data_IF_230287305910
#
_entry.id   IF_230287305910
#
_cell.length_a   1.000
_cell.length_b   1.000
_cell.length_c   1.000
_cell.angle_alpha   90.00
_cell.angle_beta   90.00
_cell.angle_gamma   90.00
#
_symmetry.space_group_name_H-M   'P 1'
#
loop_
_entity.id
_entity.type
_entity.pdbx_description
1 polymer ?
#
# COMPACT_ATOMS: atom_id res chain seq x y z
N UNK A 1 3.05 -11.59 1.86
CA UNK A 1 2.46 -10.53 1.19
C UNK A 1 3.65 -9.39 1.12
N UNK A 2 4.25 -8.76 -0.34
CA UNK A 2 5.13 -8.22 -0.34
C UNK A 2 4.33 -6.42 -0.44
N UNK A 3 4.87 -5.63 0.20
CA UNK A 3 4.63 -4.39 0.93
C UNK A 3 5.59 -3.05 0.80
N UNK A 4 5.66 -2.01 0.12
CA UNK A 4 6.13 -1.03 -0.28
C UNK A 4 5.23 0.10 0.05
N UNK A 5 6.13 0.97 1.12
CA UNK A 5 5.32 2.33 2.17
C UNK A 5 6.06 3.26 1.75
N UNK A 6 5.29 4.52 1.62
CA UNK A 6 6.22 5.98 0.84
C UNK A 6 5.22 6.85 1.88
N UNK A 7 6.20 7.22 2.89
CA UNK A 7 5.55 8.80 3.65
C UNK A 7 5.37 10.27 2.36
N UNK A 8 3.83 10.34 2.36
CA UNK A 8 4.07 11.23 1.49
C UNK A 8 3.10 12.63 2.01
N UNK A 9 3.29 13.91 1.34
CA UNK A 9 2.19 15.24 1.81
C UNK A 9 1.11 14.58 1.01
N UNK A 10 1.12 14.45 -0.16
CA UNK A 10 0.00 14.04 -1.22
C UNK A 10 0.01 12.89 -1.94
N UNK A 11 -0.54 12.21 -2.59
CA UNK A 11 -0.76 10.83 -3.15
C UNK A 11 -1.98 10.87 -3.81
N UNK A 12 -1.73 10.51 -5.58
CA UNK A 12 -3.16 10.61 -6.24
C UNK A 12 -3.21 9.20 -7.28
N UNK A 13 -3.48 8.07 -7.52
CA UNK A 13 -4.08 7.36 -8.82
C UNK A 13 -4.90 8.39 -9.87
N UNK A 14 -4.81 8.03 -11.22
CA UNK A 14 -5.34 7.98 -12.30
C UNK A 14 -5.48 7.33 -13.41
N UNK A 15 -6.17 6.95 -13.84
CA UNK A 15 -6.77 6.35 -15.57
C UNK A 15 -7.25 7.09 -16.17
N UNK A 16 -6.57 6.94 -17.79
CA UNK A 16 -6.78 7.29 -18.84
C UNK A 16 -7.09 9.66 -18.89
N UNK A 17 -6.37 9.69 -17.54
CA UNK A 17 -5.87 11.17 -17.23
C UNK A 17 -7.16 11.73 -16.59
N UNK A 18 -8.27 10.44 -15.80
CA UNK A 18 -8.91 11.13 -14.94
C UNK A 18 -8.55 10.30 -13.42
N UNK A 19 -8.88 11.60 -12.65
CA UNK A 19 -8.27 10.84 -10.82
C UNK A 19 -9.12 10.08 -10.40
N UNK A 20 -8.75 8.60 -9.85
CA UNK A 20 -9.93 7.61 -9.54
C UNK A 20 -9.77 7.86 -8.01
N UNK A 21 -8.61 8.28 -7.16
CA UNK A 21 -8.71 8.43 -6.11
C UNK A 21 -7.16 9.38 -5.78
N UNK A 22 -7.34 10.31 -4.46
CA UNK A 22 -6.26 10.98 -4.05
C UNK A 22 -6.12 11.09 -2.64
N UNK A 23 -5.10 11.16 -1.62
CA UNK A 23 -4.93 11.33 -0.67
C UNK A 23 -3.98 12.65 -0.15
N UNK A 24 -4.10 13.91 1.25
CA UNK A 24 -3.15 14.61 1.63
C UNK A 24 -1.79 13.58 2.17
N UNK A 25 -1.22 14.47 3.55
CA UNK A 25 -0.89 13.89 4.18
C UNK A 25 -1.00 12.26 4.57
N UNK A 26 -0.08 11.23 4.44
CA UNK A 26 -0.32 9.97 4.91
C UNK A 26 0.89 8.99 4.55
N UNK A 27 0.12 7.94 3.90
CA UNK A 27 0.88 6.42 3.66
C UNK A 27 0.02 6.39 2.15
N UNK A 28 1.51 5.89 1.10
CA UNK A 28 1.01 5.03 0.01
C UNK A 28 1.38 4.06 0.03
N UNK A 29 0.85 3.17 0.25
CA UNK A 29 1.17 1.50 0.09
C UNK A 29 0.94 0.75 -1.17
N UNK A 30 2.01 0.17 -1.51
CA UNK A 30 2.02 -0.85 -2.77
C UNK A 30 2.03 -2.38 -2.63
N UNK A 31 0.98 -2.97 -2.91
CA UNK A 31 0.98 -4.15 -2.16
C UNK A 31 1.24 -5.32 -3.01
N UNK A 32 1.60 -6.28 -3.21
CA UNK A 32 1.09 -7.80 -3.57
C UNK A 32 1.57 -8.99 -2.80
N UNK A 33 0.46 -9.83 -3.44
CA UNK A 33 -0.37 -10.65 -2.87
C UNK A 33 0.53 -11.73 -3.14
N UNK A 34 0.85 -12.94 -2.17
CA UNK A 34 1.74 -14.27 -2.58
C UNK A 34 0.91 -15.31 -1.90
N UNK A 35 1.78 -16.77 -2.61
CA UNK A 35 0.71 -17.94 -2.67
C UNK A 35 -0.57 -18.20 -1.10
N UNK A 36 0.28 -17.74 -0.10
CA UNK A 36 0.22 -18.31 0.72
C UNK A 36 -0.72 -17.29 2.30
N UNK A 37 -1.27 -16.08 1.17
CA UNK A 37 -1.61 -14.60 2.20
C UNK A 37 -3.36 -14.72 1.82
N UNK A 38 -3.52 -14.59 3.30
CA UNK A 38 -4.92 -14.67 3.64
C UNK A 38 -5.44 -13.73 4.44
N UNK A 39 -7.21 -13.62 4.63
CA UNK A 39 -7.99 -12.26 5.60
C UNK A 39 -6.46 -12.29 6.68
N UNK A 40 -5.99 -12.90 7.81
CA UNK A 40 -4.82 -12.91 8.80
C UNK A 40 -3.92 -12.16 8.25
N UNK A 41 -3.52 -12.15 7.32
CA UNK A 41 -2.46 -11.31 6.72
C UNK A 41 -2.82 -9.63 6.41
N UNK A 42 -3.49 -9.92 5.90
CA UNK A 42 -4.51 -8.28 5.72
C UNK A 42 -4.86 -7.29 6.67
N UNK A 43 -5.30 -8.51 8.49
CA UNK A 43 -5.29 -7.93 9.43
C UNK A 43 -3.91 -7.65 9.88
N UNK A 44 -3.55 -8.30 9.68
CA UNK A 44 -1.59 -7.93 10.41
C UNK A 44 -1.17 -6.82 9.71
N UNK A 45 -1.49 -6.64 8.79
CA UNK A 45 -0.84 -5.41 7.44
C UNK A 45 -1.78 -3.95 7.83
N UNK A 46 -3.14 -4.50 8.10
CA UNK A 46 -3.68 -2.85 8.60
C UNK A 46 -3.18 -2.59 9.97
N UNK A 47 -3.32 -3.60 11.12
CA UNK A 47 -2.28 -3.28 12.46
C UNK A 47 -1.56 -2.59 12.51
N UNK A 48 -0.22 -3.04 11.40
CA UNK A 48 1.39 -2.50 11.44
C UNK A 48 1.12 -1.32 10.60
N UNK A 49 0.41 -0.71 9.22
CA UNK A 49 0.99 -0.25 8.88
C UNK A 49 0.04 0.98 9.93
N UNK A 50 -1.27 1.14 10.01
CA UNK A 50 -2.12 2.15 10.82
C UNK A 50 -1.61 2.94 11.79
N UNK A 51 -0.73 1.72 12.50
CA UNK A 51 -0.06 2.00 13.70
C UNK A 51 1.30 2.65 13.67
N UNK A 52 2.12 2.54 12.42
CA UNK A 52 3.36 2.59 12.26
C UNK A 52 3.90 3.98 12.32
N UNK A 53 5.25 4.12 13.90
CA UNK A 53 5.84 5.29 14.08
C UNK A 53 6.62 6.07 12.94
N UNK A 54 5.89 6.83 11.71
CA UNK A 54 6.75 7.24 10.70
C UNK A 54 6.67 9.06 10.83
N UNK A 55 5.80 9.30 11.23
CA UNK A 55 5.49 10.70 11.06
C UNK A 55 6.01 11.30 12.54
N UNK A 56 6.67 12.89 12.47
CA UNK A 56 6.68 13.75 13.27
C UNK A 56 5.83 13.94 14.53
N UNK A 57 5.94 13.53 15.75
CA UNK A 57 4.87 13.96 16.92
C UNK A 57 5.44 15.09 17.67
N UNK A 58 4.97 15.72 18.94
CA UNK A 58 5.23 16.08 19.83
C UNK A 58 6.49 15.76 20.49
N UNK A 59 7.32 14.92 20.22
CA UNK A 59 8.58 14.80 21.19
C UNK A 59 9.68 14.19 20.46
N UNK A 60 9.14 13.38 19.66
CA UNK A 60 10.22 12.96 18.18
C UNK A 60 9.77 12.77 17.18
N UNK A 61 11.29 12.44 15.59
CA UNK A 61 11.22 12.63 14.61
C UNK A 61 10.33 11.53 14.16
N UNK A 62 10.43 10.66 15.08
CA UNK A 62 9.30 9.19 14.43
C UNK A 62 8.39 8.71 15.61
N UNK A 63 7.27 9.81 16.30
CA UNK A 63 6.59 9.30 17.23
C UNK A 63 4.89 8.98 16.96
N UNK A 64 4.73 10.11 15.84
CA UNK A 64 3.00 9.49 15.53
C UNK A 64 3.11 8.71 14.24
N UNK A 65 1.60 8.01 14.26
CA UNK A 65 1.19 7.18 13.18
C UNK A 65 0.17 7.88 12.16
N UNK A 66 -0.33 6.90 11.54
CA UNK A 66 -1.87 7.46 10.45
C UNK A 66 -2.60 7.83 11.56
N UNK A 67 -3.08 6.87 12.84
CA UNK A 67 -4.27 6.74 13.87
C UNK A 67 -4.08 8.08 14.82
N UNK A 68 -2.62 8.34 15.06
CA UNK A 68 -2.25 9.61 16.02
C UNK A 68 -2.94 10.88 14.96
N UNK A 69 -2.24 10.73 14.42
CA UNK A 69 -2.41 12.12 12.90
C UNK A 69 -3.71 12.52 12.56
N UNK A 70 -4.55 11.22 12.09
CA UNK A 70 -6.11 11.25 11.62
C UNK A 70 -5.72 11.46 10.15
N UNK A 71 -4.49 10.83 9.32
CA UNK A 71 -4.01 10.71 8.28
C UNK A 71 -4.07 9.90 7.52
N UNK A 72 -4.11 10.02 5.96
CA UNK A 72 -4.74 8.75 5.13
C UNK A 72 -3.88 7.83 4.49
N UNK A 73 -4.72 6.83 4.40
CA UNK A 73 -3.68 5.59 3.03
C UNK A 73 -4.48 5.71 2.18
N UNK A 74 -3.29 5.40 1.19
CA UNK A 74 -3.44 4.60 -0.26
C UNK A 74 -2.94 3.35 -0.52
N UNK A 75 -3.96 2.72 -1.05
CA UNK A 75 -3.40 1.16 -1.75
C UNK A 75 -3.45 1.31 -2.67
N UNK A 76 -2.45 0.47 -3.59
CA UNK A 76 -2.14 0.32 -4.65
C UNK A 76 -1.80 -0.98 -4.83
N UNK A 77 -3.03 -2.27 -5.94
CA UNK A 77 -2.07 -3.27 -6.25
C UNK A 77 -0.87 -3.13 -7.03
N UNK A 78 0.52 -3.88 -7.11
CA UNK A 78 1.31 -3.69 -7.51
C UNK A 78 2.00 -5.13 -7.11
N UNK A 79 1.72 -6.14 -8.71
CA UNK A 79 2.27 -7.32 -8.91
C UNK A 79 3.69 -7.84 -8.88
N UNK A 80 3.95 -6.37 -9.49
CA UNK A 80 5.33 -6.21 -9.97
C UNK A 80 6.34 -6.53 -8.51
N UNK A 81 6.28 -5.89 -7.51
CA UNK A 81 6.31 -6.16 -6.14
C UNK A 81 6.95 -7.73 -6.06
N UNK A 82 6.24 -8.99 -6.88
CA UNK A 82 6.63 -10.15 -6.51
C UNK A 82 7.90 -10.64 -7.83
N UNK A 83 8.15 -9.76 -8.14
CA UNK A 83 9.50 -10.01 -9.66
C UNK A 83 11.11 -10.67 -8.75
N UNK A 84 11.32 -11.41 -9.74
CA UNK A 84 12.42 -12.22 -9.49
C UNK A 84 13.33 -12.00 -10.37
N UNK A 85 14.19 -11.14 -10.47
CA UNK A 85 15.36 -10.52 -11.01
C UNK A 85 16.39 -10.85 -11.24
N UNK A 86 16.97 -12.16 -10.36
CA UNK A 86 18.08 -12.35 -10.28
C UNK A 86 18.79 -13.19 -11.56
N UNK A 87 18.30 -13.42 -12.33
CA UNK A 87 18.73 -13.82 -13.83
C UNK A 87 18.09 -13.27 -14.91
N UNK A 88 19.04 -13.01 -15.90
CA UNK A 88 18.73 -12.21 -16.77
C UNK A 88 18.33 -10.63 -17.06
N UNK A 89 18.20 -10.21 -18.12
CA UNK A 89 17.27 -8.77 -18.15
C UNK A 89 15.82 -8.66 -18.47
N UNK A 90 15.13 -9.55 -18.17
CA UNK A 90 13.77 -9.87 -17.85
C UNK A 90 13.43 -10.37 -16.48
N UNK A 91 12.34 -9.65 -16.27
CA UNK A 91 12.07 -9.95 -14.57
C UNK A 91 10.65 -11.46 -14.62
N UNK A 92 10.79 -12.17 -13.74
CA UNK A 92 9.63 -13.00 -14.17
C UNK A 92 8.51 -12.73 -12.54
N UNK A 93 7.15 -13.25 -12.58
CA UNK A 93 6.44 -12.70 -11.82
C UNK A 93 5.83 -13.82 -10.81
N UNK A 94 6.47 -15.44 -11.06
CA UNK A 94 5.82 -16.18 -10.68
C UNK A 94 5.79 -16.47 -9.13
N UNK A 95 6.32 -15.48 -8.44
CA UNK A 95 6.23 -15.34 -7.38
C UNK A 95 4.48 -14.43 -6.46
N UNK A 96 4.22 -13.97 -7.64
CA UNK A 96 2.96 -13.25 -7.57
C UNK A 96 1.80 -13.96 -7.43
N UNK A 97 0.78 -14.13 -6.46
CA UNK A 97 -0.37 -14.56 -6.29
C UNK A 97 -0.94 -14.28 -8.07
N UNK A 98 -1.66 -15.75 -8.50
CA UNK A 98 -2.88 -15.83 -9.42
C UNK A 98 -3.75 -14.53 -9.55
N UNK A 99 -4.59 -13.80 -10.41
CA UNK A 99 -5.06 -12.60 -10.70
C UNK A 99 -6.04 -12.59 -9.83
N UNK A 100 -6.61 -13.84 -10.39
CA UNK A 100 -8.12 -14.04 -9.66
C UNK A 100 -8.47 -14.26 -8.16
N UNK A 101 -7.35 -14.87 -7.39
CA UNK A 101 -7.36 -14.97 -6.29
C UNK A 101 -6.44 -13.78 -5.62
N UNK A 102 -5.80 -13.19 -5.78
CA UNK A 102 -5.09 -11.60 -5.80
C UNK A 102 -6.28 -10.62 -5.98
N UNK A 103 -6.98 -10.43 -6.50
CA UNK A 103 -8.34 -9.68 -6.99
C UNK A 103 -9.29 -9.82 -5.79
N UNK A 104 -9.38 -10.99 -5.25
CA UNK A 104 -10.39 -11.50 -4.14
C UNK A 104 -9.75 -11.29 -2.76
N UNK A 105 -8.68 -11.55 -2.46
CA UNK A 105 -7.91 -10.60 -1.50
C UNK A 105 -8.13 -9.04 -1.50
N UNK A 106 -7.62 -8.29 -2.92
CA UNK A 106 -7.88 -7.16 -2.73
C UNK A 106 -9.52 -6.45 -2.42
N UNK A 107 -10.49 -7.46 -2.80
CA UNK A 107 -11.51 -6.87 -2.93
C UNK A 107 -11.76 -6.79 -1.11
N UNK A 108 -11.37 -7.86 -0.54
CA UNK A 108 -11.20 -8.78 1.10
C UNK A 108 -10.55 -7.33 1.97
N UNK A 109 -9.80 -6.73 1.65
CA UNK A 109 -8.96 -5.71 1.88
C UNK A 109 -9.89 -4.38 1.85
N UNK A 110 -10.31 -4.11 1.35
CA UNK A 110 -11.11 -3.02 0.70
C UNK A 110 -12.31 -3.18 2.14
N UNK A 111 -12.59 -4.24 2.17
CA UNK A 111 -13.87 -4.41 3.07
C UNK A 111 -13.05 -4.45 4.18
N UNK A 112 -11.97 -4.92 4.78
CA UNK A 112 -11.46 -5.00 6.45
C UNK A 112 -11.06 -3.54 6.69
N UNK A 113 -10.82 -2.49 5.68
CA UNK A 113 -10.48 -1.39 5.79
C UNK A 113 -11.43 -0.24 6.55
N UNK A 114 -12.47 -0.52 5.81
CA UNK A 114 -13.98 0.10 7.23
C UNK A 114 -13.51 0.11 8.43
N UNK A 115 -13.25 -0.41 8.77
CA UNK A 115 -13.02 -0.73 10.58
C UNK A 115 -11.94 -0.33 10.95
N UNK A 116 -10.87 0.44 10.09
CA UNK A 116 -9.35 0.62 10.82
C UNK A 116 -8.96 2.03 11.82
N UNK A 117 -10.22 2.63 11.28
CA UNK A 117 -10.28 4.07 12.34
C UNK A 117 -9.30 5.26 11.89
N UNK A 118 -8.91 4.84 10.34
CA UNK A 118 -8.22 5.80 9.28
C UNK A 118 -9.02 5.69 7.90
N UNK A 119 -8.90 6.74 6.98
CA UNK A 119 -8.98 6.79 5.97
C UNK A 119 -8.20 6.33 5.19
N UNK A 120 -9.01 5.19 4.44
CA UNK A 120 -8.30 4.17 3.44
C UNK A 120 -8.93 4.52 1.58
N UNK A 121 -7.84 5.18 0.81
CA UNK A 121 -8.33 5.17 -0.36
C UNK A 121 -7.50 3.86 -1.33
N UNK A 122 -8.46 3.24 -2.50
CA UNK A 122 -7.60 2.23 -2.73
C UNK A 122 -7.48 2.43 -4.46
N UNK A 123 -6.38 2.15 -4.97
CA UNK A 123 -6.45 2.12 -6.55
C UNK A 123 -6.97 0.94 -7.53
N UNK A 124 -7.33 1.31 -8.49
CA UNK A 124 -8.16 0.17 -8.94
C UNK A 124 -7.69 -0.93 -9.70
N UNK A 125 -7.75 -2.38 -8.94
CA UNK A 125 -7.38 -3.90 -9.34
C UNK A 125 -7.12 -4.17 -10.90
N UNK A 126 -6.03 -4.21 -11.35
CA UNK A 126 -5.67 -4.60 -12.79
C UNK A 126 -5.70 -3.91 -13.99
N UNK A 127 -5.59 -2.28 -13.02
CA UNK A 127 -6.25 -1.44 -14.33
C UNK A 127 -4.61 -0.64 -14.57
N UNK A 128 -4.63 0.25 -16.03
CA UNK A 128 -3.12 0.31 -15.84
C UNK A 128 -3.36 1.87 -15.51
N UNK A 129 -2.69 2.45 -14.34
CA UNK A 129 -3.04 3.37 -13.39
C UNK A 129 -1.98 4.39 -13.67
N UNK A 130 -1.81 5.34 -13.24
CA UNK A 130 -0.88 6.26 -13.21
C UNK A 130 -0.70 7.01 -11.60
N UNK A 131 0.67 6.71 -11.66
CA UNK A 131 0.63 7.20 -9.23
C UNK A 131 1.42 8.46 -9.69
N UNK A 132 0.81 9.10 -8.83
CA UNK A 132 1.47 10.66 -8.46
C UNK A 132 1.99 10.84 -7.15
N UNK A 133 2.89 11.32 -6.60
CA UNK A 133 2.96 11.36 -5.01
C UNK A 133 4.19 12.55 -4.86
N UNK A 134 4.20 12.78 -3.86
CA UNK A 134 4.99 13.63 -3.19
C UNK A 134 5.45 13.02 -2.01
N UNK A 135 6.78 12.45 -1.86
CA UNK A 135 7.55 11.76 -1.15
C UNK A 135 7.93 12.86 0.04
N UNK A 136 7.32 12.32 1.24
CA UNK A 136 7.71 13.43 2.35
C UNK A 136 8.88 12.78 3.28
N UNK A 137 10.09 12.87 2.64
CA UNK A 137 11.20 11.94 3.27
C UNK A 137 12.64 12.29 4.10
N UNK A 138 13.14 11.81 3.20
CA UNK A 138 12.77 10.04 3.07
C UNK A 138 12.27 8.87 3.26
N UNK A 139 11.56 8.86 3.09
CA UNK A 139 10.94 7.44 4.20
C UNK A 139 10.17 6.64 3.03
N UNK A 140 10.92 5.74 2.75
CA UNK A 140 10.39 4.61 1.91
C UNK A 140 10.73 3.17 2.15
N UNK A 141 9.75 2.13 3.25
CA UNK A 141 10.18 1.30 3.94
C UNK A 141 9.18 -0.22 2.91
N UNK A 142 9.85 -1.41 2.82
CA UNK A 142 9.61 -2.61 2.85
C UNK A 142 9.40 -3.22 3.49
N UNK A 143 8.01 -4.25 3.93
CA UNK A 143 7.58 -5.47 4.65
C UNK A 143 7.20 -6.42 4.02
N UNK A 144 7.28 -7.60 4.50
CA UNK A 144 7.08 -8.80 4.62
C UNK A 144 6.38 -9.26 5.58
N UNK A 145 4.66 -9.63 5.05
CA UNK A 145 3.60 -9.96 6.07
C UNK A 145 3.33 -11.65 6.12
#
# INVERSE_FOLDING_TARGET
MRVIIQRVSQASVSIEGITQSSIKKGILAYVCFEEHDNEQVIAKFFKKITNYKIFEGDSRILDASLKDLKAELLIISQFTLGAVTKKGLRPSYHLALEPSKAKHLYDLMIKLSVSQGVEVSFGTFGAKMQISSVNDGPYTLNFNF
#
